data_IF_349678979610
#
_entry.id   IF_349678979610
#
_cell.length_a   1.000
_cell.length_b   1.000
_cell.length_c   1.000
_cell.angle_alpha   90.00
_cell.angle_beta   90.00
_cell.angle_gamma   90.00
#
_symmetry.space_group_name_H-M   'P 1'
#
loop_
_entity.id
_entity.type
_entity.pdbx_description
1 polymer ?
#
# COMPACT_ATOMS: atom_id res chain seq x y z
N UNK A 1 23.71 34.46 -36.17
CA UNK A 1 23.13 33.73 -34.83
C UNK A 1 23.52 32.17 -34.82
N UNK A 2 23.45 31.90 -33.36
CA UNK A 2 23.76 30.39 -33.17
C UNK A 2 22.90 29.31 -33.43
N UNK A 3 23.63 28.17 -33.81
CA UNK A 3 22.82 26.56 -34.51
C UNK A 3 21.44 26.47 -33.50
N UNK A 4 21.60 26.40 -32.25
CA UNK A 4 20.66 26.61 -30.79
C UNK A 4 19.75 27.48 -30.91
N UNK A 5 19.89 28.43 -31.43
CA UNK A 5 18.40 29.91 -31.43
C UNK A 5 17.46 29.47 -33.34
N UNK A 6 18.39 28.78 -34.19
CA UNK A 6 17.88 28.29 -35.19
C UNK A 6 16.84 27.24 -35.06
N UNK A 7 17.52 26.03 -34.14
CA UNK A 7 16.69 24.70 -33.94
C UNK A 7 15.56 25.29 -32.83
N UNK A 8 15.75 26.12 -31.80
CA UNK A 8 14.33 26.08 -31.04
C UNK A 8 13.22 27.38 -31.96
N UNK A 9 13.75 27.71 -32.61
CA UNK A 9 12.79 28.56 -33.50
C UNK A 9 11.58 27.78 -34.27
N UNK A 10 12.56 26.57 -34.81
CA UNK A 10 11.75 25.59 -35.46
C UNK A 10 10.47 24.69 -34.84
N UNK A 11 11.31 24.55 -33.66
CA UNK A 11 10.40 23.50 -32.50
C UNK A 11 9.48 24.39 -32.25
N UNK A 12 9.65 26.09 -32.11
CA UNK A 12 9.00 26.95 -31.51
C UNK A 12 7.44 26.91 -32.60
N UNK A 13 7.63 27.01 -34.01
CA UNK A 13 7.16 27.03 -35.09
C UNK A 13 6.45 25.79 -35.22
N UNK A 14 6.71 24.43 -34.93
CA UNK A 14 6.16 23.35 -35.42
C UNK A 14 5.31 22.98 -34.25
N UNK A 15 5.52 23.43 -33.07
CA UNK A 15 4.86 23.65 -31.61
C UNK A 15 2.93 24.86 -32.06
N UNK A 16 3.36 26.04 -32.27
CA UNK A 16 2.51 26.91 -33.07
C UNK A 16 1.58 26.23 -33.97
N UNK A 17 1.77 25.21 -35.10
CA UNK A 17 1.37 24.64 -35.82
C UNK A 17 0.80 23.49 -35.37
N UNK A 18 1.00 22.93 -34.67
CA UNK A 18 0.32 21.80 -34.00
C UNK A 18 0.64 20.39 -34.52
N UNK A 19 2.33 20.61 -34.70
CA UNK A 19 2.43 19.77 -35.96
C UNK A 19 3.07 18.55 -34.42
N UNK A 20 3.55 19.31 -33.31
CA UNK A 20 4.25 18.62 -32.10
C UNK A 20 3.01 19.23 -31.13
N UNK A 21 3.19 17.58 -29.77
CA UNK A 21 2.72 18.17 -29.00
C UNK A 21 3.35 18.91 -28.00
N UNK A 22 2.79 19.66 -26.81
CA UNK A 22 3.64 20.92 -25.51
C UNK A 22 4.59 19.77 -25.14
N UNK A 23 4.37 18.28 -24.74
CA UNK A 23 5.27 17.01 -24.12
C UNK A 23 6.25 16.93 -25.00
N UNK A 24 6.60 16.74 -26.40
CA UNK A 24 7.03 16.52 -27.41
C UNK A 24 8.04 17.81 -27.55
N UNK A 25 8.02 18.96 -27.35
CA UNK A 25 8.46 20.54 -27.41
C UNK A 25 9.39 20.29 -26.45
N UNK A 26 8.59 20.07 -25.02
CA UNK A 26 9.61 20.13 -24.04
C UNK A 26 10.71 18.53 -23.97
N UNK A 27 10.29 17.87 -24.21
CA UNK A 27 11.53 16.91 -24.76
C UNK A 27 12.51 17.33 -25.62
N UNK A 28 12.59 17.80 -26.45
CA UNK A 28 12.89 18.34 -27.93
C UNK A 28 14.03 19.46 -26.91
N UNK A 29 13.52 20.71 -26.52
CA UNK A 29 14.05 21.47 -26.25
C UNK A 29 15.12 21.32 -25.29
N UNK A 30 14.62 20.32 -24.44
CA UNK A 30 15.43 19.46 -23.06
C UNK A 30 16.86 18.82 -23.95
N UNK A 31 16.65 18.41 -24.85
CA UNK A 31 17.82 17.20 -25.31
C UNK A 31 18.58 18.57 -26.47
N UNK A 32 18.05 19.98 -26.55
CA UNK A 32 19.06 20.83 -27.01
C UNK A 32 19.56 21.31 -26.17
N UNK A 33 19.94 20.96 -24.61
CA UNK A 33 20.33 21.56 -23.65
C UNK A 33 19.90 22.78 -23.12
N UNK A 34 18.58 22.88 -23.25
CA UNK A 34 17.67 23.98 -22.56
C UNK A 34 17.02 23.69 -21.48
N UNK A 35 17.33 24.26 -20.38
CA UNK A 35 16.77 23.97 -18.92
C UNK A 35 15.17 23.82 -19.08
N UNK A 36 14.75 23.07 -18.30
CA UNK A 36 13.45 22.36 -18.04
C UNK A 36 12.54 23.74 -18.00
N UNK A 37 13.04 24.66 -17.09
CA UNK A 37 12.05 25.87 -16.91
C UNK A 37 11.94 26.72 -17.75
N UNK A 38 13.25 27.08 -18.68
CA UNK A 38 13.11 27.77 -19.84
C UNK A 38 12.75 27.08 -21.13
N UNK A 39 12.71 25.65 -21.15
CA UNK A 39 11.41 25.33 -22.49
C UNK A 39 10.32 25.38 -21.61
N UNK A 40 9.26 25.11 -20.37
CA UNK A 40 8.55 25.25 -20.15
C UNK A 40 7.61 26.90 -20.06
N UNK A 41 8.81 28.45 -19.89
CA UNK A 41 8.08 29.39 -20.35
C UNK A 41 8.22 29.38 -21.70
N UNK A 42 9.22 28.42 -23.08
CA UNK A 42 9.09 28.76 -24.33
C UNK A 42 7.81 28.03 -24.69
N UNK A 43 7.99 26.96 -24.27
CA UNK A 43 6.05 26.02 -24.81
C UNK A 43 4.86 27.24 -23.95
N UNK A 44 5.01 28.12 -23.15
CA UNK A 44 3.75 28.76 -22.98
C UNK A 44 3.08 29.83 -24.11
N UNK A 45 3.84 30.23 -25.12
CA UNK A 45 3.01 30.66 -26.06
C UNK A 45 2.03 30.01 -27.36
N UNK A 46 2.04 28.59 -27.03
CA UNK A 46 1.29 27.43 -27.90
C UNK A 46 -0.40 27.59 -27.55
N UNK A 47 -1.03 27.55 -28.35
CA UNK A 47 -2.68 27.36 -28.14
C UNK A 47 -3.04 26.51 -27.18
N UNK A 48 -3.61 26.59 -26.57
CA UNK A 48 -4.41 25.79 -25.44
C UNK A 48 -5.23 24.95 -26.88
N UNK A 49 -5.13 23.53 -26.48
CA UNK A 49 -5.86 22.71 -27.39
C UNK A 49 -7.42 22.87 -26.77
N UNK A 50 -8.23 23.08 -28.41
CA UNK A 50 -9.83 23.29 -27.98
C UNK A 50 -10.17 21.89 -27.83
N UNK A 51 -10.86 21.61 -27.19
CA UNK A 51 -12.06 20.46 -27.50
C UNK A 51 -11.80 19.98 -28.65
N UNK A 52 -11.51 18.95 -29.23
CA UNK A 52 -12.08 18.44 -30.57
C UNK A 52 -13.07 17.75 -30.39
N UNK A 53 -13.81 18.31 -31.46
CA UNK A 53 -15.01 18.39 -31.88
C UNK A 53 -15.25 16.45 -32.71
N UNK A 54 -16.24 15.74 -32.15
CA UNK A 54 -16.31 14.43 -32.93
C UNK A 54 -17.26 14.76 -34.52
N UNK A 55 -16.99 14.10 -35.67
CA UNK A 55 -17.72 14.40 -36.64
C UNK A 55 -19.26 13.89 -36.50
N UNK A 56 -19.84 14.54 -36.75
CA UNK A 56 -21.36 14.15 -36.95
C UNK A 56 -21.53 12.97 -38.05
N UNK A 57 -21.55 11.31 -37.32
CA UNK A 57 -21.91 10.89 -38.51
C UNK A 57 -23.52 11.16 -38.63
N UNK A 58 -23.84 10.91 -40.13
CA UNK A 58 -25.33 11.25 -40.67
C UNK A 58 -25.80 9.69 -40.28
N UNK A 59 -26.93 9.96 -39.96
CA UNK A 59 -27.89 8.88 -39.96
C UNK A 59 -29.26 9.17 -40.28
N UNK A 60 -29.81 8.54 -41.44
CA UNK A 60 -30.98 9.21 -42.27
C UNK A 60 -32.13 9.04 -40.83
N UNK A 61 -33.19 10.27 -40.97
CA UNK A 61 -34.11 10.32 -40.08
C UNK A 61 -35.43 9.02 -40.07
N UNK A 62 -35.32 8.00 -38.82
CA UNK A 62 -36.22 7.50 -38.72
C UNK A 62 -37.36 8.62 -38.06
N UNK A 63 -38.33 8.01 -38.74
CA UNK A 63 -39.79 9.10 -37.49
C UNK A 63 -39.50 9.17 -36.27
N UNK A 64 -39.89 9.44 -35.33
CA UNK A 64 -39.70 9.20 -33.79
C UNK A 64 -41.41 9.29 -33.70
N UNK A 65 -41.84 7.81 -32.84
CA UNK A 65 -43.30 8.46 -31.97
C UNK A 65 -43.10 8.93 -31.05
N UNK A 66 -44.60 9.52 -30.41
CA UNK A 66 -44.29 10.27 -29.32
C UNK A 66 -44.01 10.02 -28.14
N UNK A 67 -42.85 10.54 -27.60
CA UNK A 67 -42.53 10.35 -26.14
C UNK A 67 -43.56 9.36 -25.32
N UNK A 68 -43.52 8.47 -25.12
CA UNK A 68 -43.96 7.84 -23.52
C UNK A 68 -43.53 8.21 -22.76
N UNK A 69 -44.17 8.66 -21.84
CA UNK A 69 -43.01 9.62 -20.21
C UNK A 69 -42.72 7.80 -19.52
N UNK A 70 -41.49 8.17 -19.37
CA UNK A 70 -41.41 6.93 -18.69
C UNK A 70 -41.43 6.30 -17.20
N UNK A 71 -41.93 5.82 -17.13
CA UNK A 71 -42.15 5.58 -15.09
C UNK A 71 -40.71 6.24 -14.53
N UNK A 72 -40.96 6.58 -13.28
CA UNK A 72 -39.73 6.82 -12.38
C UNK A 72 -39.67 6.01 -11.96
N UNK A 73 -38.15 5.61 -12.20
CA UNK A 73 -37.56 4.77 -11.74
C UNK A 73 -37.33 4.86 -9.80
N UNK A 74 -37.75 3.80 -9.57
CA UNK A 74 -37.74 3.31 -8.16
C UNK A 74 -36.53 3.98 -7.39
N UNK A 75 -36.64 5.12 -6.31
CA UNK A 75 -35.21 5.50 -6.08
C UNK A 75 -34.38 4.01 -6.31
N UNK A 76 -33.04 3.82 -5.86
CA UNK A 76 -31.91 3.27 -5.55
C UNK A 76 -32.05 2.04 -4.18
N UNK A 77 -32.61 1.28 -4.29
CA UNK A 77 -32.48 0.15 -3.35
C UNK A 77 -31.53 0.32 -2.71
N UNK A 78 -31.62 0.56 -1.09
CA UNK A 78 -29.92 0.40 -0.46
C UNK A 78 -29.15 -0.87 -0.75
N UNK A 79 -28.05 -0.81 -0.91
CA UNK A 79 -27.74 -1.62 -1.22
C UNK A 79 -27.44 -3.17 -0.57
N UNK A 80 -27.89 -4.17 -0.71
CA UNK A 80 -27.99 -5.28 -0.02
C UNK A 80 -27.19 -5.61 1.44
N UNK A 81 -27.42 -5.74 2.65
CA UNK A 81 -26.59 -5.02 3.91
C UNK A 81 -25.51 -5.86 3.43
N UNK A 82 -24.38 -5.38 3.49
CA UNK A 82 -23.03 -5.98 3.77
C UNK A 82 -23.28 -7.05 4.34
N UNK A 83 -22.70 -8.38 3.94
CA UNK A 83 -22.47 -9.74 4.92
C UNK A 83 -21.25 -9.41 5.79
N UNK A 84 -22.17 -9.41 7.26
CA UNK A 84 -20.85 -8.83 7.92
C UNK A 84 -19.72 -9.50 8.58
N UNK A 85 -18.94 -8.95 7.57
CA UNK A 85 -17.45 -9.85 7.42
C UNK A 85 -17.09 -10.38 9.16
N UNK A 86 -16.84 -11.37 8.92
CA UNK A 86 -16.35 -12.23 9.77
C UNK A 86 -14.59 -12.75 10.54
N UNK A 87 -14.96 -11.89 11.58
CA UNK A 87 -13.21 -12.12 11.80
C UNK A 87 -12.53 -13.47 11.51
N UNK A 88 -11.43 -13.88 11.19
CA UNK A 88 -10.73 -15.41 10.76
C UNK A 88 -9.76 -15.39 11.90
N UNK A 89 -10.08 -15.93 13.35
CA UNK A 89 -9.14 -16.51 14.31
C UNK A 89 -8.28 -17.42 13.47
N UNK A 90 -6.73 -17.89 13.75
CA UNK A 90 -5.79 -18.79 13.74
C UNK A 90 -5.15 -18.40 12.42
N UNK A 91 -5.56 -17.32 11.58
CA UNK A 91 -5.23 -16.83 9.81
C UNK A 91 -4.11 -15.45 10.07
N UNK A 92 -2.83 -15.99 9.26
CA UNK A 92 -1.98 -14.66 8.81
C UNK A 92 -2.12 -14.45 7.61
N UNK A 93 -1.37 -13.35 7.33
CA UNK A 93 -1.09 -12.75 6.17
C UNK A 93 0.10 -13.30 5.20
N UNK A 94 -0.31 -14.29 3.82
CA UNK A 94 0.66 -14.82 3.47
C UNK A 94 1.05 -13.61 1.96
N UNK A 95 2.45 -13.07 1.92
CA UNK A 95 2.64 -12.04 0.99
C UNK A 95 3.28 -13.37 -0.32
N UNK A 96 3.26 -13.04 -1.37
CA UNK A 96 3.65 -13.72 -2.75
C UNK A 96 4.26 -12.55 -3.60
N UNK A 97 5.73 -12.21 -3.05
CA UNK A 97 6.18 -11.08 -3.55
C UNK A 97 6.28 -11.28 -5.23
N UNK A 98 6.39 -12.06 -6.26
CA UNK A 98 6.19 -12.44 -7.58
C UNK A 98 4.68 -11.65 -8.17
N UNK A 99 3.54 -11.48 -6.99
CA UNK A 99 2.55 -10.90 -7.52
C UNK A 99 2.26 -9.66 -7.38
N UNK A 100 3.25 -9.08 -6.24
CA UNK A 100 3.43 -8.49 -5.42
C UNK A 100 3.85 -6.66 -7.09
N UNK A 101 2.85 -5.86 -6.88
CA UNK A 101 3.41 -4.43 -7.70
C UNK A 101 3.82 -3.68 -7.14
N UNK A 102 3.76 -3.50 -5.55
CA UNK A 102 3.99 -2.44 -4.83
C UNK A 102 3.11 -1.36 -4.80
N UNK A 103 2.13 -1.18 -5.14
CA UNK A 103 1.20 -0.09 -4.83
C UNK A 103 0.96 0.86 -3.87
N UNK A 104 1.64 0.30 -2.75
CA UNK A 104 1.26 1.24 -1.43
C UNK A 104 0.10 0.82 -0.93
N UNK A 105 -1.34 0.67 -1.48
CA UNK A 105 -2.38 0.68 -1.37
C UNK A 105 -2.96 -0.24 0.36
N UNK A 106 -2.41 -1.67 0.61
CA UNK A 106 -2.48 -2.06 1.89
C UNK A 106 -1.24 -1.34 3.21
N UNK A 107 -0.29 -0.34 2.55
CA UNK A 107 0.15 0.38 3.28
C UNK A 107 -1.29 2.03 3.74
N UNK A 108 -1.08 2.09 2.89
CA UNK A 108 -2.39 3.51 2.94
C UNK A 108 -3.12 3.13 3.68
N UNK A 109 -3.77 2.21 3.34
CA UNK A 109 -5.20 1.50 4.05
C UNK A 109 -5.14 0.99 5.71
N UNK A 110 -3.44 0.39 6.04
CA UNK A 110 -3.33 0.30 7.71
C UNK A 110 -2.93 1.78 7.63
N UNK A 111 -2.50 2.98 7.21
CA UNK A 111 -1.81 3.80 7.99
C UNK A 111 -3.19 4.81 8.07
N UNK A 112 -3.91 5.21 7.89
CA UNK A 112 -5.71 5.86 7.44
C UNK A 112 -6.05 4.82 8.44
N UNK A 113 -6.04 3.53 8.74
CA UNK A 113 -6.87 2.94 9.79
C UNK A 113 -6.44 3.06 11.49
N UNK A 114 -5.11 3.20 11.42
CA UNK A 114 -4.62 3.11 12.68
C UNK A 114 -4.34 4.87 13.18
N UNK A 115 -4.77 5.36 12.27
CA UNK A 115 -3.91 7.10 12.31
C UNK A 115 -5.50 7.47 13.02
N UNK A 116 -6.46 7.52 12.59
CA UNK A 116 -7.94 7.38 12.60
C UNK A 116 -8.21 7.17 13.71
N UNK A 117 -7.31 6.15 14.49
CA UNK A 117 -8.22 5.09 15.63
C UNK A 117 -6.99 6.06 16.63
N UNK A 118 -5.86 6.36 16.84
CA UNK A 118 -5.57 6.78 17.74
C UNK A 118 -5.38 8.24 18.07
N UNK A 119 -5.13 8.99 16.54
CA UNK A 119 -5.03 10.32 16.36
C UNK A 119 -5.90 11.08 15.61
N UNK A 120 -7.14 11.06 16.07
CA UNK A 120 -8.64 11.21 15.49
C UNK A 120 -8.19 12.57 14.42
N UNK A 121 -7.92 14.07 15.49
CA UNK A 121 -7.39 15.31 14.69
C UNK A 121 -6.38 15.34 13.72
N UNK A 122 -5.27 14.69 13.89
CA UNK A 122 -4.43 14.77 12.95
C UNK A 122 -5.01 14.17 11.96
N UNK A 123 -5.54 12.57 11.78
CA UNK A 123 -5.78 12.32 10.60
C UNK A 123 -6.77 12.28 9.79
N UNK A 124 -7.43 13.98 9.92
CA UNK A 124 -8.12 14.72 9.63
C UNK A 124 -7.46 15.46 8.12
N UNK A 125 -5.99 15.53 8.47
CA UNK A 125 -4.91 16.62 7.93
C UNK A 125 -4.00 16.36 7.45
N UNK A 126 -3.71 14.45 8.04
CA UNK A 126 -2.03 13.83 7.79
C UNK A 126 -2.76 12.91 7.21
N UNK A 127 -2.00 12.33 6.23
CA UNK A 127 -1.85 10.82 5.77
C UNK A 127 -0.30 10.72 6.04
N UNK A 128 0.12 9.84 6.56
CA UNK A 128 1.55 9.22 6.97
C UNK A 128 1.53 7.69 7.54
N UNK A 129 2.29 7.42 6.17
CA UNK A 129 2.81 5.42 6.29
C UNK A 129 3.35 5.28 7.33
N UNK A 130 4.15 6.10 8.10
CA UNK A 130 4.31 5.52 9.42
C UNK A 130 3.79 5.11 10.14
N UNK A 131 2.44 5.48 10.45
CA UNK A 131 1.30 4.63 11.23
C UNK A 131 1.24 3.04 10.27
N UNK A 132 1.83 2.90 9.09
CA UNK A 132 1.10 1.58 8.83
C UNK A 132 2.52 0.35 9.15
N UNK A 133 1.58 -1.11 9.49
CA UNK A 133 1.87 -1.80 10.70
C UNK A 133 2.32 -2.70 9.19
N UNK A 134 2.73 -2.37 7.88
CA UNK A 134 2.78 -3.43 6.90
C UNK A 134 3.89 -2.27 5.47
N UNK A 135 4.57 -2.45 5.32
CA UNK A 135 6.04 -1.92 4.80
C UNK A 135 6.22 -2.59 3.33
N UNK A 136 5.76 -2.07 2.30
CA UNK A 136 6.15 -2.61 0.80
C UNK A 136 7.29 -1.56 0.92
N UNK A 137 8.31 -2.18 0.47
CA UNK A 137 9.67 -1.53 -0.11
C UNK A 137 10.11 -1.60 -1.01
N UNK A 138 10.52 -0.71 -1.96
CA UNK A 138 10.70 -0.99 -3.33
C UNK A 138 12.48 -1.19 -3.43
N UNK A 139 13.06 -2.10 -3.96
CA UNK A 139 14.22 -2.54 -4.10
C UNK A 139 14.46 -2.79 -5.66
N UNK A 140 14.82 -2.02 -6.26
CA UNK A 140 15.50 -2.24 -8.00
C UNK A 140 14.27 -3.30 -8.75
N UNK A 141 13.33 -2.50 -9.19
CA UNK A 141 11.99 -4.00 -10.12
C UNK A 141 11.47 -4.46 -9.03
N UNK A 142 12.01 -4.65 -7.65
CA UNK A 142 11.38 -5.56 -6.94
C UNK A 142 10.77 -5.46 -5.86
N UNK A 143 9.35 -5.40 -5.03
CA UNK A 143 9.15 -5.03 -4.29
C UNK A 143 8.72 -6.05 -3.25
N UNK A 144 9.04 -5.79 -2.11
CA UNK A 144 9.10 -6.43 -0.78
C UNK A 144 8.31 -6.18 0.55
N UNK A 145 7.77 -6.75 0.88
CA UNK A 145 6.41 -6.51 1.96
C UNK A 145 7.29 -7.04 3.46
N UNK A 146 7.50 -5.94 4.01
CA UNK A 146 7.59 -6.47 5.29
C UNK A 146 6.45 -6.19 6.25
N UNK A 147 6.32 -7.44 7.09
CA UNK A 147 4.60 -7.08 8.46
C UNK A 147 5.01 -8.15 9.43
N UNK A 148 4.71 -7.56 10.52
CA UNK A 148 4.59 -9.00 11.52
C UNK A 148 4.10 -10.15 11.10
N UNK A 149 4.38 -11.08 11.59
CA UNK A 149 3.81 -12.55 11.07
C UNK A 149 3.79 -13.05 12.35
N UNK A 150 3.49 -12.70 13.38
CA UNK A 150 2.72 -13.23 14.71
C UNK A 150 3.69 -14.38 14.92
N UNK A 151 4.59 -14.26 14.91
CA UNK A 151 5.46 -15.62 15.69
C UNK A 151 5.54 -16.06 17.07
N UNK A 152 5.20 -17.30 17.60
CA UNK A 152 5.26 -18.25 18.48
C UNK A 152 6.78 -18.74 18.92
N UNK A 153 7.29 -18.87 19.57
CA UNK A 153 7.87 -19.80 19.98
C UNK A 153 7.31 -20.85 19.86
N UNK A 154 8.44 -22.04 20.13
CA UNK A 154 8.16 -23.22 20.12
C UNK A 154 7.96 -23.82 21.78
N UNK A 155 7.27 -24.15 22.11
CA UNK A 155 7.50 -24.80 23.54
C UNK A 155 7.95 -25.80 23.62
N UNK A 156 8.53 -26.93 22.67
CA UNK A 156 9.24 -28.02 22.80
C UNK A 156 10.23 -27.52 22.87
N UNK A 157 10.75 -26.92 21.78
CA UNK A 157 12.44 -26.32 21.21
C UNK A 157 13.41 -25.12 22.27
N UNK A 158 12.05 -23.87 22.78
CA UNK A 158 12.61 -22.52 23.16
C UNK A 158 11.76 -22.81 24.26
N UNK A 159 11.01 -23.71 24.77
CA UNK A 159 10.81 -23.83 26.28
C UNK A 159 9.17 -22.45 26.94
N UNK A 160 8.88 -21.99 25.66
CA UNK A 160 7.54 -21.26 25.87
C UNK A 160 6.78 -20.87 24.46
N UNK A 161 5.57 -20.55 24.71
CA UNK A 161 4.69 -20.68 23.45
C UNK A 161 4.74 -18.86 22.78
N UNK A 162 5.19 -17.64 23.91
CA UNK A 162 4.94 -16.48 23.88
C UNK A 162 5.72 -16.12 22.26
N UNK A 163 5.37 -15.12 22.04
CA UNK A 163 6.00 -14.32 20.80
C UNK A 163 7.11 -13.83 21.38
N UNK A 164 8.17 -13.98 20.38
CA UNK A 164 9.76 -13.70 20.81
C UNK A 164 9.92 -12.21 21.81
N UNK A 165 9.19 -11.25 20.70
CA UNK A 165 8.84 -9.63 21.13
C UNK A 165 8.05 -9.64 22.56
N UNK A 166 7.42 -10.50 23.28
CA UNK A 166 6.46 -10.50 24.27
C UNK A 166 7.58 -10.73 25.08
N UNK A 167 8.46 -11.88 25.43
CA UNK A 167 9.60 -12.31 25.84
C UNK A 167 10.52 -11.31 26.74
N UNK A 168 10.82 -10.48 25.62
CA UNK A 168 12.06 -9.53 26.28
C UNK A 168 11.14 -8.56 26.76
N UNK A 169 9.77 -8.43 26.54
CA UNK A 169 8.86 -7.04 26.96
C UNK A 169 9.23 -6.68 28.56
N UNK A 170 10.61 -5.60 29.41
CA UNK A 170 9.61 -5.87 30.56
C UNK A 170 8.64 -5.04 31.45
N UNK A 171 7.88 -4.64 30.73
CA UNK A 171 6.50 -3.90 30.94
C UNK A 171 5.17 -4.87 30.74
N UNK A 172 5.70 -5.85 29.94
CA UNK A 172 4.55 -6.80 29.37
C UNK A 172 4.03 -6.35 28.27
N UNK A 173 4.50 -4.94 27.47
CA UNK A 173 3.32 -4.35 27.26
C UNK A 173 2.70 -5.19 25.72
N UNK A 174 3.50 -6.04 25.44
CA UNK A 174 3.15 -6.79 24.15
C UNK A 174 2.11 -8.19 24.61
N UNK A 175 1.34 -8.50 24.28
CA UNK A 175 0.64 -9.58 24.71
C UNK A 175 -0.75 -10.50 23.30
N UNK A 176 -0.82 -11.68 23.74
CA UNK A 176 -1.96 -12.68 23.09
C UNK A 176 -3.28 -11.55 23.23
N UNK A 177 -4.10 -11.17 22.76
CA UNK A 177 -5.56 -11.09 23.23
C UNK A 177 -6.00 -12.36 22.48
N UNK A 178 -6.94 -12.82 23.76
CA UNK A 178 -7.79 -14.06 23.14
C UNK A 178 -8.84 -14.19 22.22
N UNK A 179 -9.58 -14.88 22.18
CA UNK A 179 -11.36 -15.06 21.21
C UNK A 179 -11.91 -14.89 21.88
N UNK A 180 -12.91 -13.13 21.17
CA UNK A 180 -13.96 -13.02 21.93
C UNK A 180 -13.35 -11.23 22.72
N UNK A 181 -12.14 -11.28 23.12
CA UNK A 181 -11.65 -9.67 24.00
C UNK A 181 -10.99 -9.06 22.49
N UNK A 182 -10.81 -7.99 23.13
CA UNK A 182 -10.46 -6.47 22.08
C UNK A 182 -11.15 -5.86 21.71
N UNK A 183 -10.70 -5.00 20.74
CA UNK A 183 -11.17 -3.75 19.83
C UNK A 183 -11.92 -4.93 18.50
N UNK A 184 -13.41 -4.92 17.60
CA UNK A 184 -13.42 -5.46 16.92
C UNK A 184 -13.11 -4.71 15.34
N UNK A 185 -12.38 -5.61 14.63
CA UNK A 185 -12.12 -4.71 13.49
C UNK A 185 -10.27 -4.24 13.84
N UNK A 186 -9.44 -3.75 14.74
CA UNK A 186 -8.46 -3.73 15.38
C UNK A 186 -7.60 -4.74 16.20
N UNK A 187 -8.16 -5.58 17.04
CA UNK A 187 -7.52 -5.88 18.22
C UNK A 187 -8.09 -7.61 18.41
N UNK A 188 -7.66 -8.20 19.23
CA UNK A 188 -8.25 -9.76 19.34
C UNK A 188 -8.10 -11.01 18.92
N UNK A 189 -9.05 -12.28 18.49
CA UNK A 189 -8.74 -13.32 17.98
C UNK A 189 -7.56 -13.74 17.62
N UNK A 190 -6.65 -14.09 18.84
CA UNK A 190 -5.68 -14.97 18.83
C UNK A 190 -4.30 -14.04 18.61
N UNK A 191 -4.56 -12.92 18.61
CA UNK A 191 -3.34 -12.14 17.68
C UNK A 191 -2.54 -11.11 18.72
N UNK A 192 -1.47 -10.81 18.61
CA UNK A 192 -0.41 -9.87 19.08
C UNK A 192 -0.81 -8.81 18.87
N UNK A 193 -1.09 -7.85 20.19
CA UNK A 193 -1.57 -6.55 20.31
C UNK A 193 -0.24 -5.79 21.38
N UNK A 194 -0.01 -4.58 21.48
CA UNK A 194 0.54 -3.82 22.03
C UNK A 194 -0.32 -2.63 22.77
N UNK A 195 0.20 -2.94 24.20
CA UNK A 195 -0.75 -2.19 24.71
C UNK A 195 -0.04 -0.96 25.19
N UNK A 196 -0.96 0.35 24.61
CA UNK A 196 -0.20 1.59 24.55
C UNK A 196 0.45 1.99 26.17
N UNK A 197 -0.16 1.58 26.90
CA UNK A 197 -0.36 2.83 28.32
C UNK A 197 0.94 1.85 28.88
N UNK A 198 0.90 0.53 28.87
CA UNK A 198 2.03 -0.14 29.58
C UNK A 198 3.77 0.03 28.56
N UNK A 199 3.19 0.49 27.13
CA UNK A 199 4.50 0.44 26.48
C UNK A 199 5.07 1.96 26.94
N UNK A 200 6.56 1.68 26.89
CA UNK A 200 7.43 3.24 27.54
C UNK A 200 7.74 3.86 26.08
N UNK A 201 7.59 3.25 25.18
CA UNK A 201 8.43 3.52 23.93
C UNK A 201 9.95 3.77 23.19
N UNK A 202 9.93 3.91 22.07
CA UNK A 202 11.06 3.83 21.44
C UNK A 202 12.65 4.78 22.52
N UNK A 203 11.68 6.08 22.89
CA UNK A 203 12.90 6.88 23.58
C UNK A 203 13.28 6.47 24.65
N UNK A 204 13.22 5.00 25.66
CA UNK A 204 13.37 4.32 26.77
C UNK A 204 13.46 3.03 26.32
N UNK A 205 12.52 2.31 25.77
CA UNK A 205 13.15 1.01 25.35
C UNK A 205 13.02 0.44 23.74
N UNK A 206 13.99 -0.40 23.30
CA UNK A 206 13.70 -0.74 21.97
C UNK A 206 13.80 -2.45 21.85
N UNK A 207 14.20 -3.48 22.81
CA UNK A 207 14.08 -4.58 22.77
C UNK A 207 13.10 -5.21 22.12
N UNK A 208 11.87 -5.36 22.02
CA UNK A 208 10.95 -5.85 21.13
C UNK A 208 11.49 -5.94 19.57
N UNK A 209 11.61 -4.40 18.96
CA UNK A 209 12.70 -4.42 17.74
C UNK A 209 14.10 -5.21 18.05
N UNK A 210 14.55 -5.01 18.62
CA UNK A 210 16.13 -5.45 18.24
C UNK A 210 15.95 -7.24 18.56
N UNK A 211 15.16 -7.70 18.75
CA UNK A 211 14.82 -9.00 18.96
C UNK A 211 13.75 -9.39 17.48
N UNK A 212 13.19 -8.54 17.01
CA UNK A 212 12.56 -8.81 15.83
C UNK A 212 13.25 -8.69 14.50
N UNK A 213 14.46 -8.10 14.13
CA UNK A 213 15.33 -8.15 13.47
C UNK A 213 16.67 -8.71 13.47
N UNK A 214 17.03 -9.08 14.90
CA UNK A 214 17.64 -10.29 15.16
C UNK A 214 17.69 -11.85 14.78
N UNK A 215 16.33 -11.88 14.68
CA UNK A 215 15.64 -13.11 14.63
C UNK A 215 14.80 -13.42 13.20
N UNK A 216 14.27 -12.12 12.81
CA UNK A 216 13.18 -11.74 12.05
C UNK A 216 13.37 -11.26 11.39
N UNK A 217 12.29 -10.49 10.12
CA UNK A 217 12.64 -9.18 9.07
C UNK A 217 11.97 -8.34 9.42
N UNK A 218 12.21 -7.85 10.82
CA UNK A 218 11.71 -6.23 11.48
C UNK A 218 10.36 -5.71 11.14
N UNK A 219 9.48 -6.71 11.95
CA UNK A 219 7.99 -6.28 11.81
C UNK A 219 7.44 -5.42 12.58
N UNK A 220 8.11 -4.90 13.63
CA UNK A 220 7.68 -3.94 14.34
C UNK A 220 8.48 -2.23 14.35
N UNK A 221 7.34 -1.45 14.50
CA UNK A 221 8.13 0.05 14.47
C UNK A 221 7.29 0.86 15.13
N UNK A 222 7.75 2.52 14.96
CA UNK A 222 6.96 2.61 16.03
C UNK A 222 6.09 3.95 15.49
N UNK A 223 5.10 4.61 16.13
CA UNK A 223 4.66 5.67 16.07
C UNK A 223 5.22 6.72 16.05
N UNK A 224 5.45 8.09 14.88
CA UNK A 224 6.00 9.13 14.89
C UNK A 224 5.45 10.22 16.07
N UNK A 225 4.55 10.14 16.41
CA UNK A 225 4.00 11.27 17.28
C UNK A 225 4.38 10.72 18.61
N UNK A 226 3.76 9.35 19.39
CA UNK A 226 4.14 9.17 20.39
C UNK A 226 4.95 8.09 21.15
N UNK A 227 5.99 7.81 19.95
CA UNK A 227 6.78 6.57 20.02
C UNK A 227 6.55 5.34 20.57
N UNK A 228 5.42 4.77 20.53
CA UNK A 228 4.89 3.87 21.05
C UNK A 228 4.99 2.59 20.21
N UNK A 229 5.66 1.18 20.05
CA UNK A 229 5.88 0.36 19.64
C UNK A 229 4.19 -0.20 18.48
N UNK A 230 4.42 -0.36 17.27
CA UNK A 230 3.54 -0.76 16.14
C UNK A 230 3.71 -1.75 15.72
N UNK A 231 2.54 -3.16 15.99
CA UNK A 231 2.77 -4.36 15.24
C UNK A 231 1.28 -4.84 14.91
N UNK A 232 1.55 -5.50 13.57
CA UNK A 232 0.75 -6.09 13.01
C UNK A 232 -0.58 -7.47 13.65
N UNK A 233 -1.55 -6.28 13.97
CA UNK A 233 -2.79 -6.86 14.60
C UNK A 233 -3.53 -7.72 14.44
N UNK A 234 -3.20 -8.00 13.18
CA UNK A 234 -4.14 -8.57 11.68
C UNK A 234 -5.60 -7.91 11.95
N UNK A 235 -5.31 -6.59 12.27
CA UNK A 235 -6.81 -5.88 12.53
C UNK A 235 -8.17 -7.25 13.17
N UNK A 236 -7.22 -7.58 14.36
CA UNK A 236 -8.05 -8.61 14.61
C UNK A 236 -8.84 -9.47 13.82
N UNK A 237 -8.23 -10.16 12.85
CA UNK A 237 -8.96 -11.02 11.82
C UNK A 237 -9.83 -10.48 10.73
N UNK A 238 -9.79 -9.36 10.75
CA UNK A 238 -10.43 -8.34 9.64
C UNK A 238 -9.60 -7.04 8.73
N UNK A 239 -8.05 -7.89 8.12
CA UNK A 239 -7.33 -7.40 7.66
C UNK A 239 -7.70 -6.29 6.47
N UNK A 240 -7.31 -4.68 6.89
CA UNK A 240 -7.56 -3.67 5.92
C UNK A 240 -6.41 -3.79 4.56
N UNK A 241 -5.60 -4.25 5.10
CA UNK A 241 -4.79 -4.01 4.19
C UNK A 241 -4.89 -5.03 2.80
N UNK A 242 -5.59 -6.37 3.03
CA UNK A 242 -5.76 -7.34 2.32
C UNK A 242 -6.96 -7.01 1.24
N UNK A 243 -7.79 -6.31 1.90
CA UNK A 243 -9.28 -5.52 1.12
C UNK A 243 -9.15 -4.78 0.58
N UNK A 244 -7.83 -3.94 0.13
CA UNK A 244 -6.97 -2.91 0.20
C UNK A 244 -6.23 -3.26 -1.40
N UNK A 245 -5.89 -4.65 -1.37
CA UNK A 245 -4.74 -5.16 -2.46
C UNK A 245 -5.28 -5.21 -3.75
N UNK A 246 -5.27 -4.34 -4.62
CA UNK A 246 -5.68 -4.78 -6.06
C UNK A 246 -5.13 -5.82 -6.59
N UNK A 247 -4.37 -6.89 -6.00
CA UNK A 247 -3.59 -8.19 -6.93
C UNK A 247 -4.32 -9.20 -5.40
N UNK A 248 -5.43 -9.65 -5.62
CA UNK A 248 -5.77 -11.04 -4.40
C UNK A 248 -4.57 -11.82 -4.64
N UNK A 249 -4.01 -12.38 -5.31
CA UNK A 249 -2.92 -13.64 -4.84
C UNK A 249 -1.18 -12.75 -4.32
N UNK A 250 -1.39 -11.82 -4.48
CA UNK A 250 -0.37 -10.74 -3.70
C UNK A 250 -0.48 -11.06 -1.77
N UNK A 251 -1.55 -10.48 -1.45
CA UNK A 251 -1.61 -10.08 -0.35
C UNK A 251 -2.71 -11.17 -0.15
N UNK A 252 -2.76 -12.70 0.74
CA UNK A 252 -3.78 -13.19 1.17
C UNK A 252 -3.73 -13.54 2.75
N UNK A 253 -5.31 -13.52 3.39
CA UNK A 253 -5.32 -14.41 4.79
C UNK A 253 -5.54 -15.77 4.70
N UNK A 254 -4.32 -16.31 5.08
CA UNK A 254 -4.28 -17.29 4.68
C UNK A 254 -4.50 -18.27 6.47
N UNK A 255 -5.37 -19.28 6.73
CA UNK A 255 -4.80 -20.13 7.71
C UNK A 255 -3.35 -20.82 7.68
N UNK A 256 -3.51 -20.80 9.50
CA UNK A 256 -2.46 -20.43 10.11
C UNK A 256 -1.87 -21.99 10.20
N UNK A 257 -1.33 -23.27 9.15
CA UNK A 257 -1.08 -24.36 9.64
C UNK A 257 0.12 -24.98 10.57
N UNK A 258 0.81 -24.23 11.05
CA UNK A 258 1.81 -24.15 12.17
C UNK A 258 1.88 -22.98 12.80
N UNK A 259 3.31 -22.04 12.33
CA UNK A 259 3.40 -20.73 13.42
C UNK A 259 4.04 -19.78 12.23
N UNK A 260 3.23 -18.55 12.62
CA UNK A 260 3.34 -17.02 11.78
C UNK A 260 5.02 -17.66 11.58
N UNK A 261 6.06 -17.47 12.51
CA UNK A 261 7.74 -17.53 12.12
C UNK A 261 7.86 -18.58 10.87
N UNK A 262 7.09 -19.49 10.61
CA UNK A 262 7.48 -19.74 8.97
C UNK A 262 7.29 -18.56 8.03
N UNK A 263 7.08 -17.90 7.82
CA UNK A 263 6.59 -16.60 6.89
C UNK A 263 7.49 -15.32 7.17
N UNK A 264 7.93 -15.27 8.60
CA UNK A 264 9.49 -14.17 8.74
C UNK A 264 10.46 -14.94 8.58
N UNK A 265 10.71 -15.30 6.91
CA UNK A 265 11.62 -15.20 6.43
C UNK A 265 13.12 -14.41 6.85
N UNK A 266 14.22 -14.85 6.77
CA UNK A 266 15.58 -13.93 7.00
C UNK A 266 15.46 -13.52 5.37
N UNK A 267 16.39 -12.46 5.83
CA UNK A 267 16.98 -11.35 5.17
C UNK A 267 17.44 -12.28 3.43
N UNK A 268 17.99 -13.55 3.94
CA UNK A 268 18.86 -14.51 3.40
C UNK A 268 17.64 -15.23 2.40
N UNK A 269 16.97 -15.92 2.78
CA UNK A 269 15.92 -16.09 2.56
C UNK A 269 15.35 -15.86 1.51
N UNK A 270 14.84 -14.63 2.11
CA UNK A 270 13.69 -13.15 1.12
C UNK A 270 14.32 -12.96 -0.17
N UNK A 271 16.07 -12.84 0.17
CA UNK A 271 16.62 -12.43 -1.28
C UNK A 271 17.11 -13.24 -2.04
N UNK A 272 16.65 -15.31 -1.51
CA UNK A 272 16.44 -15.85 -2.54
C UNK A 272 15.37 -15.67 -3.29
N UNK A 273 13.95 -15.53 -2.39
CA UNK A 273 12.70 -15.49 -3.51
C UNK A 273 12.51 -14.23 -4.13
N UNK A 274 13.67 -12.87 -4.09
CA UNK A 274 13.48 -12.01 -4.79
C UNK A 274 14.62 -12.28 -5.79
N UNK A 275 15.49 -13.60 -5.85
CA UNK A 275 16.20 -13.17 -7.16
C UNK A 275 15.59 -14.25 -7.96
N UNK A 276 14.38 -14.94 -7.46
CA UNK A 276 13.90 -16.07 -8.33
C UNK A 276 12.36 -15.00 -8.68
N UNK A 277 12.31 -14.11 -8.09
CA UNK A 277 11.47 -12.87 -8.95
C UNK A 277 12.01 -12.16 -10.38
N UNK A 278 13.06 -11.89 -9.89
CA UNK A 278 13.76 -10.89 -10.84
C UNK A 278 14.53 -11.63 -12.43
N UNK A 279 14.74 -13.15 -12.11
CA UNK A 279 15.36 -14.18 -13.01
C UNK A 279 14.35 -15.34 -13.27
N UNK A 280 12.89 -15.20 -13.08
CA UNK A 280 11.85 -15.82 -13.85
C UNK A 280 12.40 -17.47 -13.31
N UNK A 281 13.01 -17.95 -12.54
CA UNK A 281 13.47 -19.26 -12.58
C UNK A 281 12.78 -20.25 -12.58
N UNK A 282 11.69 -19.54 -12.43
CA UNK A 282 10.02 -20.66 -12.43
C UNK A 282 9.21 -20.23 -13.43
N UNK A 283 8.90 -19.26 -14.01
CA UNK A 283 8.44 -18.78 -15.07
C UNK A 283 9.11 -19.21 -16.73
N UNK A 284 9.81 -20.87 -16.59
CA UNK A 284 10.52 -21.01 -18.05
C UNK A 284 10.26 -22.41 -18.18
N UNK A 285 8.95 -22.94 -18.06
CA UNK A 285 8.25 -24.07 -18.94
C UNK A 285 7.96 -23.87 -19.75
#
# INVERSE_FOLDING_TARGET
MSQLHERLSELQEKLRLGQITRRDFLRYATLLGVSVGAAEALAACAPKPGPTAVPPTKVPPTKVPPTAVAPSEPAPTAPPPVAEKQALPGHTLLVDPTKCTGCLNCAVACSEKWLAEYFPNEAKHLMSLEFSRIRPMRFQLVDVVNVCYDCRLYQWAEGSSKAPCEQVCPQAALTVVPVGEGKPGFTGNGYLNVDRDLCTGLDLCGRCLEICEDQFGSGISFDPIEKKAQICSRCGGLPACVEACPEPLALQFYPLMTNGRMFAQTPADLAESLYNKIYDKFGRV
#
